data_IF_683000218092
#
_entry.id   IF_683000218092
#
_cell.length_a   1.000
_cell.length_b   1.000
_cell.length_c   1.000
_cell.angle_alpha   90.00
_cell.angle_beta   90.00
_cell.angle_gamma   90.00
#
_symmetry.space_group_name_H-M   'P 1'
#
loop_
_entity.id
_entity.type
_entity.pdbx_description
1 polymer ?
#
# COMPACT_ATOMS: atom_id res chain seq x y z
N UNK A 1 7.22 -7.36 -14.60
CA UNK A 1 7.04 -6.88 -15.24
C UNK A 1 5.56 -7.89 -16.34
N UNK A 2 5.56 -8.74 -15.87
CA UNK A 2 4.11 -9.85 -16.44
C UNK A 2 2.85 -9.38 -16.14
N UNK A 3 2.27 -8.43 -15.58
CA UNK A 3 1.39 -7.93 -16.32
C UNK A 3 0.30 -7.69 -15.05
N UNK A 4 1.01 -8.37 -13.88
CA UNK A 4 0.52 -9.01 -12.64
C UNK A 4 -0.93 -8.05 -12.06
N UNK A 5 -0.37 -6.80 -11.96
CA UNK A 5 -1.01 -5.50 -11.97
C UNK A 5 -2.53 -5.81 -13.20
N UNK A 6 -2.48 -6.01 -13.47
CA UNK A 6 -3.79 -5.93 -14.62
C UNK A 6 -4.75 -6.81 -14.00
N UNK A 7 -4.02 -8.31 -13.65
CA UNK A 7 -5.05 -9.28 -13.00
C UNK A 7 -5.30 -8.94 -12.06
N UNK A 8 -4.87 -8.16 -10.98
CA UNK A 8 -5.62 -8.06 -10.05
C UNK A 8 -6.44 -6.99 -9.98
N UNK A 9 -6.62 -5.88 -10.97
CA UNK A 9 -7.32 -4.89 -11.58
C UNK A 9 -8.89 -5.70 -12.04
N UNK A 10 -8.30 -6.80 -12.67
CA UNK A 10 -9.68 -7.49 -13.37
C UNK A 10 -10.25 -8.33 -12.48
N UNK A 11 -9.57 -8.63 -11.63
CA UNK A 11 -10.27 -9.41 -10.32
C UNK A 11 -11.14 -8.68 -9.13
N UNK A 12 -10.63 -7.09 -8.89
CA UNK A 12 -11.37 -6.42 -8.37
C UNK A 12 -12.84 -6.00 -9.08
N UNK A 13 -12.18 -5.85 -10.33
CA UNK A 13 -13.35 -5.59 -11.45
C UNK A 13 -14.57 -6.07 -11.35
N UNK A 14 -14.52 -7.47 -11.31
CA UNK A 14 -15.06 -8.74 -11.10
C UNK A 14 -16.21 -9.18 -9.84
N UNK A 15 -15.26 -8.81 -8.96
CA UNK A 15 -15.73 -9.14 -7.58
C UNK A 15 -16.97 -8.39 -7.13
N UNK A 16 -17.29 -8.83 -5.83
CA UNK A 16 -18.35 -7.99 -5.31
C UNK A 16 -18.07 -7.00 -4.44
N UNK A 17 -16.78 -6.39 -4.99
CA UNK A 17 -16.27 -5.37 -4.00
C UNK A 17 -15.67 -4.51 -5.17
N UNK A 18 -16.23 -4.17 -6.32
CA UNK A 18 -15.99 -3.83 -7.39
C UNK A 18 -16.02 -2.08 -7.19
N UNK A 19 -17.16 -1.72 -6.70
CA UNK A 19 -17.26 -0.39 -5.90
C UNK A 19 -16.43 0.27 -5.09
N UNK A 20 -15.66 -0.44 -4.47
CA UNK A 20 -14.82 -0.16 -3.24
C UNK A 20 -13.39 0.30 -3.75
N UNK A 21 -12.33 0.93 -3.29
CA UNK A 21 -11.26 1.24 -3.50
C UNK A 21 -10.37 0.35 -3.70
N UNK A 22 -9.53 0.38 -4.84
CA UNK A 22 -8.58 -0.39 -4.70
C UNK A 22 -6.83 -0.08 -5.23
N UNK A 23 -6.43 -0.39 -3.53
CA UNK A 23 -4.95 0.40 -3.79
C UNK A 23 -3.88 -0.86 -3.94
N UNK A 24 -3.10 -0.91 -5.00
CA UNK A 24 -1.68 -1.48 -5.24
C UNK A 24 -0.80 -1.05 -4.18
N UNK A 25 0.14 -1.57 -4.03
CA UNK A 25 1.35 -1.61 -3.23
C UNK A 25 2.60 -2.28 -3.87
N UNK A 26 3.44 -1.28 -4.51
CA UNK A 26 4.50 -2.33 -5.16
C UNK A 26 5.77 -2.07 -3.62
N UNK A 27 5.86 -3.42 -3.06
CA UNK A 27 6.54 -3.55 -1.73
C UNK A 27 8.18 -3.77 -2.25
N UNK A 28 8.56 -3.87 -3.67
CA UNK A 28 10.16 -3.67 -3.93
C UNK A 28 10.45 -2.38 -4.64
N UNK A 29 9.37 -1.53 -4.76
CA UNK A 29 9.59 0.01 -4.04
C UNK A 29 9.90 0.41 -2.81
N UNK A 30 9.45 -0.28 -1.88
CA UNK A 30 9.55 0.45 -0.35
C UNK A 30 11.07 0.03 0.26
N UNK A 31 11.72 0.31 0.61
CA UNK A 31 12.55 -0.07 1.11
C UNK A 31 11.94 -0.78 2.40
N UNK A 32 12.41 -1.96 3.19
CA UNK A 32 11.98 -3.01 3.75
C UNK A 32 11.73 -2.42 5.07
N UNK A 33 12.99 -1.72 6.00
CA UNK A 33 12.46 -0.67 7.15
C UNK A 33 11.43 0.08 7.01
N UNK A 34 10.52 0.82 5.94
CA UNK A 34 9.37 1.66 6.07
C UNK A 34 8.27 1.20 5.46
N UNK A 35 8.22 0.02 5.37
CA UNK A 35 6.93 -1.01 4.47
C UNK A 35 5.84 -1.17 5.76
N UNK A 36 6.37 -1.67 6.70
CA UNK A 36 5.42 -1.92 8.04
C UNK A 36 4.85 0.04 8.23
N UNK A 37 5.18 0.86 8.06
CA UNK A 37 5.27 2.28 8.24
C UNK A 37 3.97 2.93 7.00
N UNK A 38 4.56 2.12 6.27
CA UNK A 38 3.76 2.66 4.78
C UNK A 38 2.56 1.85 4.38
N UNK A 39 2.50 0.30 5.27
CA UNK A 39 1.08 -0.04 5.05
C UNK A 39 0.16 0.01 6.16
N UNK A 40 0.23 0.35 7.40
CA UNK A 40 -0.39 0.59 8.86
C UNK A 40 -0.06 1.92 9.30
N UNK A 41 0.65 3.20 8.22
CA UNK A 41 0.87 4.10 8.98
C UNK A 41 1.56 4.29 10.32
N UNK A 42 1.97 5.51 10.94
CA UNK A 42 2.71 5.82 12.21
C UNK A 42 2.51 7.22 12.64
N UNK A 43 3.33 6.83 13.99
CA UNK A 43 2.73 8.31 14.57
C UNK A 43 4.37 9.31 14.44
N UNK A 44 3.92 10.50 14.50
CA UNK A 44 5.46 11.86 14.33
C UNK A 44 6.10 10.90 15.90
N UNK A 45 7.63 11.04 15.18
CA UNK A 45 8.53 10.22 16.43
C UNK A 45 8.70 8.69 16.31
N UNK A 46 8.36 7.94 15.64
CA UNK A 46 7.80 6.31 15.53
C UNK A 46 8.79 6.03 15.09
N UNK A 47 10.12 6.46 14.44
CA UNK A 47 11.51 6.11 13.64
C UNK A 47 12.00 7.92 13.76
N UNK A 48 13.47 7.17 13.40
CA UNK A 48 14.38 8.35 12.75
C UNK A 48 13.92 8.84 11.46
N UNK A 49 13.08 10.34 11.65
CA UNK A 49 12.25 10.24 10.12
C UNK A 49 10.97 10.89 9.92
N UNK A 50 10.60 10.33 10.93
CA UNK A 50 9.17 10.10 11.13
C UNK A 50 8.44 11.82 11.85
N UNK A 51 8.49 13.03 10.89
CA UNK A 51 8.88 14.08 11.01
C UNK A 51 7.26 14.58 10.86
N UNK A 52 6.45 13.52 10.25
CA UNK A 52 4.89 13.85 10.29
C UNK A 52 4.11 12.29 10.45
N UNK A 53 2.68 12.48 11.34
CA UNK A 53 2.07 11.26 11.73
C UNK A 53 1.66 10.75 10.28
N UNK A 54 1.07 9.77 9.96
CA UNK A 54 0.43 8.90 8.71
C UNK A 54 -0.19 8.14 9.25
N UNK A 55 -1.80 8.36 8.80
CA UNK A 55 -3.00 7.16 8.71
C UNK A 55 -2.77 6.33 8.04
N UNK A 56 -3.18 5.03 8.17
CA UNK A 56 -3.43 3.58 7.60
C UNK A 56 -4.10 3.01 7.18
#
# INVERSE_FOLDING_TARGET
GTGKEVVARNIHYYSTRRNAPFVAVNCGAIPGELLESELFGHEKGAFTGAVTSREG
#
